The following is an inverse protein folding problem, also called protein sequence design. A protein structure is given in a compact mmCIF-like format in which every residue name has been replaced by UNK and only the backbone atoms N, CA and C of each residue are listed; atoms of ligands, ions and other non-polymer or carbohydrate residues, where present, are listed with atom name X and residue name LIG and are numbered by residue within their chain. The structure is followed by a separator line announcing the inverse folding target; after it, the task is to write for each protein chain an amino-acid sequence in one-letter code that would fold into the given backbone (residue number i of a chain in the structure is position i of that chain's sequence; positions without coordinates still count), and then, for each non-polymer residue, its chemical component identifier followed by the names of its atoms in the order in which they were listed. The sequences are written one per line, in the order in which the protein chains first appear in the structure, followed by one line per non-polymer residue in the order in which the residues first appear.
data_IF_337028966734
#
_entry.id   IF_337028966734
#
_cell.length_a   1.000
_cell.length_b   1.000
_cell.length_c   1.000
_cell.angle_alpha   90.00
_cell.angle_beta   90.00
_cell.angle_gamma   90.00
#
_symmetry.space_group_name_H-M   'P 1'
#
loop_
_entity.id
_entity.type
_entity.pdbx_description
1 polymer ?
#
# COMPACT_ATOMS: atom_id res chain seq x y z
N UNK A 1 -14.47 14.41 21.17
CA UNK A 1 -13.39 14.14 20.50
C UNK A 1 -12.93 12.54 20.12
N UNK A 2 -12.98 11.74 21.16
CA UNK A 2 -12.73 10.47 20.18
C UNK A 2 -13.56 10.04 18.89
N UNK A 3 -14.71 10.50 18.93
CA UNK A 3 -15.44 10.25 17.49
C UNK A 3 -14.74 10.90 16.25
N UNK A 4 -14.50 12.04 16.58
CA UNK A 4 -13.78 13.22 15.49
C UNK A 4 -12.25 12.56 14.91
N UNK A 5 -11.77 12.06 15.90
CA UNK A 5 -10.38 11.33 15.83
C UNK A 5 -10.41 9.82 15.20
N UNK A 6 -11.30 9.08 15.37
CA UNK A 6 -11.89 8.11 14.72
C UNK A 6 -12.25 8.49 12.77
N UNK A 7 -12.77 9.32 13.22
CA UNK A 7 -13.85 10.39 11.36
C UNK A 7 -12.24 10.55 10.73
N UNK A 8 -11.23 11.43 11.28
CA UNK A 8 -10.15 11.40 10.42
C UNK A 8 -8.93 10.32 9.94
N UNK A 9 -8.71 9.51 11.24
CA UNK A 9 -7.94 8.59 10.95
C UNK A 9 -8.46 7.11 9.93
N UNK A 10 -9.85 7.63 9.54
CA UNK A 10 -10.50 6.32 9.00
C UNK A 10 -10.11 7.35 7.58
N UNK A 11 -10.48 8.27 7.14
CA UNK A 11 -10.05 9.08 5.89
C UNK A 11 -8.61 9.09 5.99
N UNK A 12 -7.67 8.91 6.84
CA UNK A 12 -6.61 9.07 6.27
C UNK A 12 -6.03 7.95 5.86
N UNK A 13 -6.12 6.61 6.68
CA UNK A 13 -6.01 5.25 6.43
C UNK A 13 -6.46 5.07 4.68
N UNK A 14 -7.69 5.37 3.92
CA UNK A 14 -7.84 5.62 2.48
C UNK A 14 -6.98 5.75 1.94
N UNK A 15 -7.01 7.00 2.25
CA UNK A 15 -6.16 8.06 1.37
C UNK A 15 -4.63 7.54 1.31
N UNK A 16 -4.35 7.08 2.38
CA UNK A 16 -2.78 6.53 2.38
C UNK A 16 -2.58 5.00 1.25
N UNK A 17 -3.91 4.18 1.21
CA UNK A 17 -4.07 3.07 0.46
C UNK A 17 -3.69 3.16 -1.14
N UNK A 18 -4.81 4.60 -1.26
CA UNK A 18 -4.88 4.70 -2.62
C UNK A 18 -3.22 5.24 -2.99
N UNK A 19 -2.84 6.35 -2.32
CA UNK A 19 -1.75 6.84 -2.75
C UNK A 19 -0.20 5.52 -2.91
N UNK A 20 -0.25 4.94 -2.16
CA UNK A 20 0.61 3.71 -1.74
C UNK A 20 0.92 2.93 -2.75
N UNK A 21 -0.32 2.90 -3.61
CA UNK A 21 -0.29 2.10 -4.60
C UNK A 21 0.68 2.49 -6.20
N UNK A 22 0.17 3.61 -6.32
CA UNK A 22 1.14 4.48 -7.08
C UNK A 22 2.61 4.32 -7.07
N UNK A 23 3.19 4.94 -5.40
CA UNK A 23 4.67 5.39 -5.35
C UNK A 23 5.19 3.74 -5.31
N UNK A 24 4.85 2.69 -4.78
CA UNK A 24 5.22 1.39 -5.04
C UNK A 24 5.38 1.03 -6.07
N UNK A 25 4.65 1.10 -6.86
CA UNK A 25 4.59 1.01 -8.66
C UNK A 25 5.89 1.95 -9.21
N UNK A 26 6.01 3.01 -8.51
CA UNK A 26 7.04 3.87 -9.22
C UNK A 26 8.73 3.24 -8.43
N UNK A 27 8.66 2.96 -7.03
CA UNK A 27 9.46 2.41 -6.79
C UNK A 27 10.14 1.30 -7.38
N UNK A 28 9.21 0.04 -8.20
CA UNK A 28 9.26 -1.04 -7.88
C UNK A 28 9.69 -0.99 -9.95
N UNK A 29 9.39 0.34 -10.53
CA UNK A 29 10.02 0.45 -11.51
C UNK A 29 11.27 0.98 -11.87
N UNK A 30 11.58 2.54 -10.46
CA UNK A 30 12.62 2.17 -10.28
C UNK A 30 13.95 1.43 -10.47
N UNK A 31 13.40 0.78 -9.14
CA UNK A 31 14.77 -0.43 -8.44
C UNK A 31 14.89 -1.43 -10.06
N UNK A 32 13.90 -1.80 -10.28
CA UNK A 32 14.12 -2.69 -11.23
C UNK A 32 15.05 -2.29 -12.59
N UNK A 33 14.95 -0.72 -13.11
CA UNK A 33 15.29 -0.31 -13.97
C UNK A 33 17.01 -0.21 -13.82
N UNK A 34 17.72 -0.51 -12.80
CA UNK A 34 19.07 -0.57 -12.21
C UNK A 34 20.09 -1.51 -12.91
N UNK A 35 20.55 -1.35 -13.55
CA UNK A 35 21.24 -2.53 -14.18
C UNK A 35 22.36 -3.06 -13.22
N UNK A 36 23.34 -2.47 -12.05
CA UNK A 36 23.92 -3.61 -11.57
C UNK A 36 23.44 -3.32 -10.27
N UNK A 37 22.57 -3.49 -9.61
CA UNK A 37 22.03 -3.36 -7.87
C UNK A 37 23.26 -3.86 -7.34
N UNK A 38 23.56 -3.01 -5.90
CA UNK A 38 24.21 -3.37 -5.16
C UNK A 38 23.07 -4.21 -4.14
N UNK A 39 23.79 -4.80 -2.93
CA UNK A 39 22.88 -5.74 -1.98
C UNK A 39 21.59 -4.71 -1.34
N UNK A 40 21.68 -3.88 -1.10
CA UNK A 40 20.55 -2.63 -0.87
C UNK A 40 19.39 -2.46 -2.02
N UNK A 41 20.24 -2.14 -2.75
CA UNK A 41 18.78 -1.95 -4.18
C UNK A 41 17.79 -2.94 -4.06
N UNK A 42 18.64 -4.46 -4.00
CA UNK A 42 18.13 -5.75 -4.20
C UNK A 42 16.96 -5.80 -2.71
N UNK A 43 17.37 -5.03 -1.48
CA UNK A 43 16.00 -5.32 0.04
C UNK A 43 14.98 -4.48 -1.00
N UNK A 44 15.38 -3.31 -0.94
CA UNK A 44 14.81 -2.17 -1.44
C UNK A 44 13.47 -2.63 -2.71
N UNK A 45 14.26 -3.43 -3.26
CA UNK A 45 12.78 -4.00 -4.71
C UNK A 45 12.24 -4.76 -3.90
N UNK A 46 12.49 -5.63 -3.27
CA UNK A 46 11.96 -6.67 -2.68
C UNK A 46 10.88 -6.26 -1.49
N UNK A 47 11.36 -5.22 -0.87
CA UNK A 47 10.35 -4.45 -0.23
C UNK A 47 9.14 -3.99 -0.44
N UNK A 48 9.84 -2.85 -1.97
CA UNK A 48 8.87 -2.61 -2.74
C UNK A 48 7.89 -3.29 -3.04
N UNK A 49 8.60 -4.34 -3.97
CA UNK A 49 7.13 -5.15 -4.63
C UNK A 49 6.63 -5.87 -3.25
N UNK A 50 6.90 -6.47 -2.17
CA UNK A 50 6.00 -7.02 -1.31
C UNK A 50 4.77 -5.64 -0.57
N UNK A 51 5.47 -4.43 -0.33
CA UNK A 51 5.04 -3.16 -0.38
C UNK A 51 3.79 -3.13 -1.18
N UNK A 52 3.75 -3.27 -2.18
CA UNK A 52 3.14 -2.93 -3.43
C UNK A 52 1.69 -4.42 -3.22
N UNK A 53 2.45 -5.39 -3.02
CA UNK A 53 1.48 -6.81 -2.92
C UNK A 53 0.37 -6.65 -2.05
N UNK A 54 0.84 -6.16 -0.33
CA UNK A 54 0.45 -6.04 0.68
C UNK A 54 -0.82 -4.65 0.06
N UNK A 55 -0.64 -3.80 -0.02
CA UNK A 55 -1.48 -2.84 -0.29
C UNK A 55 -2.86 -3.30 -1.29
N UNK A 56 -2.64 -4.09 -2.32
CA UNK A 56 -3.43 -4.76 -2.99
C UNK A 56 -4.18 -5.44 -2.14
N UNK A 57 -3.73 -6.48 -1.82
CA UNK A 57 -4.16 -7.44 -0.66
C UNK A 57 -5.10 -6.75 0.27
N UNK A 58 -4.62 -5.63 1.26
CA UNK A 58 -5.47 -4.64 1.69
C UNK A 58 -6.31 -3.99 1.23
N UNK A 59 -6.33 -3.28 0.44
CA UNK A 59 -7.22 -2.53 -0.60
C UNK A 59 -8.67 -3.26 -1.39
N UNK A 60 -8.10 -4.94 -1.61
CA UNK A 60 -9.02 -5.72 -1.87
C UNK A 60 -9.99 -6.37 -0.97
N UNK A 61 -9.33 -6.53 0.58
CA UNK A 61 -10.18 -6.80 1.44
C UNK A 61 -10.79 -5.81 1.77
N UNK A 62 -11.11 -4.31 1.91
CA UNK A 62 -11.65 -3.55 1.95
C UNK A 62 -12.82 -3.13 1.29
N UNK A 63 -12.09 -3.87 0.31
CA UNK A 63 -13.61 -3.52 -1.01
C UNK A 63 -14.19 -4.62 -1.16
N UNK A 64 -13.90 -5.62 -1.27
CA UNK A 64 -15.38 -7.11 -0.84
C UNK A 64 -15.01 -7.84 0.70
N UNK A 65 -14.82 -7.49 1.60
CA UNK A 65 -14.79 -7.79 3.17
C UNK A 65 -16.32 -6.83 2.98
N UNK A 66 -16.38 -5.91 2.44
CA UNK A 66 -17.54 -5.09 3.28
C UNK A 66 -18.94 -5.55 2.52
N UNK A 67 -18.92 -6.70 2.03
CA UNK A 67 -19.88 -7.81 1.20
C UNK A 67 -20.14 -8.85 2.50
N UNK A 68 -19.85 -8.99 3.34
CA UNK A 68 -20.41 -9.70 5.21
C UNK A 68 -20.53 -8.93 6.13
N UNK A 69 -20.72 -7.70 5.98
CA UNK A 69 -21.61 -6.97 7.01
C UNK A 69 -23.21 -6.37 6.63
N UNK A 70 -23.69 -6.79 6.02
CA UNK A 70 -25.29 -7.45 6.09
C UNK A 70 -25.61 -7.97 7.36
N UNK A 71 -26.02 -7.80 8.53
CA UNK A 71 -26.74 -8.09 9.88
C UNK A 71 -26.89 -6.31 10.72
#
# INVERSE_FOLDING_TARGET
MKEYFKKIMNNISHIADICAIPFFTLAVIYFYNIEKKSNLEYLLLFWSICGLVLDILFSWQFLYGKKYSIK
#
